data_IF_252443604898
#
_entry.id   IF_252443604898
#
_cell.length_a   1.000
_cell.length_b   1.000
_cell.length_c   1.000
_cell.angle_alpha   90.00
_cell.angle_beta   90.00
_cell.angle_gamma   90.00
#
_symmetry.space_group_name_H-M   'P 1'
#
loop_
_entity.id
_entity.type
_entity.pdbx_description
1 polymer ?
#
# COMPACT_ATOMS: atom_id res chain seq x y z
N UNK A 1 -31.70 47.71 32.01
CA UNK A 1 -30.43 47.30 30.86
C UNK A 1 -29.28 46.50 30.88
N UNK A 2 -29.27 45.86 32.03
CA UNK A 2 -28.03 45.03 31.76
C UNK A 2 -28.13 43.77 30.58
N UNK A 3 -29.66 43.17 30.54
CA UNK A 3 -29.25 41.98 29.53
C UNK A 3 -28.89 42.34 28.05
N UNK A 4 -29.31 43.43 27.26
CA UNK A 4 -29.20 43.24 25.93
C UNK A 4 -27.47 43.11 25.91
N UNK A 5 -27.08 44.18 26.28
CA UNK A 5 -25.49 43.69 26.11
C UNK A 5 -24.66 42.85 26.15
N UNK A 6 -24.88 42.00 26.79
CA UNK A 6 -24.53 40.85 27.14
C UNK A 6 -24.97 40.07 25.90
N UNK A 7 -26.16 40.15 25.23
CA UNK A 7 -26.62 39.29 24.15
C UNK A 7 -25.79 40.06 22.85
N UNK A 8 -25.60 41.14 22.91
CA UNK A 8 -25.21 41.46 21.67
C UNK A 8 -23.61 40.70 21.44
N UNK A 9 -23.16 41.21 22.62
CA UNK A 9 -21.55 40.63 23.08
C UNK A 9 -20.97 39.37 22.84
N UNK A 10 -21.95 38.39 23.15
CA UNK A 10 -22.28 36.85 22.86
C UNK A 10 -22.48 36.55 21.52
N UNK A 11 -23.53 37.32 20.48
CA UNK A 11 -23.89 37.08 19.39
C UNK A 11 -22.50 37.56 18.37
N UNK A 12 -21.47 38.40 18.69
CA UNK A 12 -20.48 39.36 17.89
C UNK A 12 -19.09 38.36 18.31
N UNK A 13 -19.16 37.49 19.41
CA UNK A 13 -18.35 36.79 19.72
C UNK A 13 -18.52 35.19 18.85
N UNK A 14 -19.81 34.76 18.59
CA UNK A 14 -19.70 33.79 18.04
C UNK A 14 -19.78 34.02 16.18
N UNK A 15 -20.32 35.68 16.28
CA UNK A 15 -19.72 35.62 14.24
C UNK A 15 -18.48 35.66 14.33
N UNK A 16 -17.29 35.90 15.38
CA UNK A 16 -15.86 35.55 14.84
C UNK A 16 -15.33 34.56 15.02
N UNK A 17 -15.64 33.85 15.98
CA UNK A 17 -15.22 32.25 15.40
C UNK A 17 -15.73 31.73 14.40
N UNK A 18 -17.08 31.98 13.67
CA UNK A 18 -17.42 31.41 12.85
C UNK A 18 -16.44 31.76 11.38
N UNK A 19 -15.91 33.20 11.39
CA UNK A 19 -15.04 33.98 10.22
C UNK A 19 -13.70 32.64 10.02
N UNK A 20 -12.73 31.97 11.53
CA UNK A 20 -11.88 31.27 12.10
C UNK A 20 -11.83 30.19 11.41
N UNK A 21 -12.90 29.21 11.38
CA UNK A 21 -12.90 28.18 10.98
C UNK A 21 -12.89 27.75 9.50
N UNK A 22 -12.42 28.17 8.33
CA UNK A 22 -12.02 28.26 7.01
C UNK A 22 -10.46 27.09 7.57
N UNK A 23 -10.45 26.01 6.70
CA UNK A 23 -9.34 25.30 6.58
C UNK A 23 -8.90 26.38 5.66
N UNK A 24 -7.79 26.50 5.97
CA UNK A 24 -6.72 26.89 5.18
C UNK A 24 -6.20 26.20 3.93
N UNK A 25 -6.84 25.59 2.86
CA UNK A 25 -6.09 24.92 1.91
C UNK A 25 -5.11 25.23 1.45
N UNK A 26 -3.49 24.99 2.07
CA UNK A 26 -2.46 25.67 1.54
C UNK A 26 -2.06 24.76 0.22
N UNK A 27 -2.50 25.55 -0.58
CA UNK A 27 -2.01 24.62 -2.03
C UNK A 27 -1.03 25.56 -2.07
N UNK A 28 0.28 24.67 -2.39
CA UNK A 28 1.69 24.83 -2.62
C UNK A 28 1.97 25.84 -4.08
N UNK A 29 1.85 26.64 -4.00
CA UNK A 29 2.75 27.49 -4.99
C UNK A 29 4.09 26.53 -6.64
N UNK A 30 3.78 27.39 -7.59
CA UNK A 30 4.88 26.71 -8.47
C UNK A 30 6.30 26.97 -7.53
N UNK A 31 6.69 28.00 -7.23
CA UNK A 31 8.01 27.78 -6.33
C UNK A 31 8.23 27.20 -5.31
N UNK A 32 7.18 27.32 -4.53
CA UNK A 32 7.44 26.17 -3.37
C UNK A 32 7.58 24.64 -3.87
N UNK A 33 6.80 24.22 -4.94
CA UNK A 33 7.13 22.59 -5.41
C UNK A 33 8.57 22.79 -6.06
N UNK A 34 8.81 23.81 -6.74
CA UNK A 34 10.31 23.81 -7.03
C UNK A 34 11.47 23.54 -6.43
N UNK A 35 11.71 24.14 -5.09
CA UNK A 35 11.92 24.16 -4.20
C UNK A 35 12.31 23.14 -3.32
N UNK A 36 10.96 22.43 -3.34
CA UNK A 36 10.65 20.79 -2.31
C UNK A 36 11.58 19.99 -3.22
N UNK A 37 11.40 20.05 -4.53
CA UNK A 37 12.22 19.37 -5.20
C UNK A 37 13.51 19.16 -5.33
N UNK A 38 13.90 20.71 -5.22
CA UNK A 38 15.40 20.65 -5.11
C UNK A 38 16.01 19.70 -3.21
N UNK A 39 15.25 20.43 -2.10
CA UNK A 39 15.67 19.53 -1.35
C UNK A 39 14.98 18.05 -1.45
N UNK A 40 14.55 17.45 -1.86
CA UNK A 40 14.31 15.62 -2.56
C UNK A 40 15.47 15.67 -3.11
N UNK A 41 16.04 15.89 -4.29
CA UNK A 41 16.88 15.75 -4.80
C UNK A 41 18.22 15.86 -4.24
N UNK A 42 18.39 16.41 -3.27
CA UNK A 42 19.65 17.28 -1.81
C UNK A 42 19.88 16.13 -0.97
N UNK A 43 18.76 15.76 -0.30
CA UNK A 43 18.33 14.71 0.37
C UNK A 43 18.64 13.03 -0.37
N UNK A 44 18.56 12.56 -1.29
CA UNK A 44 18.65 11.75 -2.15
C UNK A 44 20.29 11.31 -2.51
N UNK A 45 20.72 12.40 -2.64
CA UNK A 45 22.32 12.73 -3.12
C UNK A 45 23.05 12.57 -1.67
N UNK A 46 22.85 13.30 -0.74
CA UNK A 46 23.18 12.84 0.47
C UNK A 46 23.35 11.67 0.64
N UNK A 47 21.76 10.73 0.66
CA UNK A 47 21.71 9.55 1.11
C UNK A 47 20.85 8.62 0.17
N UNK A 48 22.34 7.94 -0.89
CA UNK A 48 21.48 7.18 -1.92
C UNK A 48 20.84 5.65 -1.17
N UNK A 49 21.26 5.47 -0.46
CA UNK A 49 20.75 3.99 0.28
C UNK A 49 19.53 4.19 0.47
N UNK A 50 18.94 5.16 0.76
CA UNK A 50 17.36 5.46 0.69
C UNK A 50 16.55 5.12 -0.74
N UNK A 51 17.44 4.73 -1.92
CA UNK A 51 17.03 4.01 -2.65
C UNK A 51 17.00 2.78 -3.39
N UNK A 52 17.83 1.99 -2.00
CA UNK A 52 18.04 0.68 -2.06
C UNK A 52 16.80 0.44 -1.32
N UNK A 53 16.95 0.79 -0.25
CA UNK A 53 15.73 0.89 0.79
C UNK A 53 14.55 0.81 0.38
N UNK A 54 14.44 1.69 -0.26
CA UNK A 54 12.80 1.35 -0.85
C UNK A 54 12.89 0.47 -1.90
N UNK A 55 13.88 0.10 -2.58
CA UNK A 55 13.86 -1.16 -3.63
C UNK A 55 13.65 -2.33 -3.23
N UNK A 56 14.21 -2.49 -1.99
CA UNK A 56 14.02 -4.21 -1.35
C UNK A 56 12.60 -3.69 -0.64
N UNK A 57 12.21 -3.01 0.21
CA UNK A 57 10.95 -2.79 0.61
C UNK A 57 9.99 -2.96 -0.53
N UNK A 58 9.85 -2.60 -1.78
CA UNK A 58 9.16 -2.51 -3.11
C UNK A 58 9.03 -4.65 -3.32
N UNK A 59 10.59 -4.83 -3.77
CA UNK A 59 10.94 -6.52 -4.08
C UNK A 59 9.75 -7.13 -2.89
N UNK A 60 10.37 -6.50 -1.14
CA UNK A 60 9.56 -7.69 -0.53
C UNK A 60 8.24 -7.69 -0.53
N UNK A 61 7.44 -6.34 -1.14
CA UNK A 61 5.76 -6.66 -1.42
C UNK A 61 5.75 -7.42 -2.61
N UNK A 62 6.04 -7.22 -3.68
CA UNK A 62 6.07 -7.83 -4.71
C UNK A 62 6.46 -9.59 -4.54
N UNK A 63 7.18 -9.61 -3.69
CA UNK A 63 7.64 -11.18 -2.88
C UNK A 63 6.42 -11.72 -2.45
N UNK A 64 5.70 -11.17 -1.12
CA UNK A 64 4.69 -11.33 -0.55
C UNK A 64 3.24 -11.43 -1.58
N UNK A 65 2.90 -10.67 -2.29
CA UNK A 65 2.06 -10.74 -3.25
C UNK A 65 2.17 -12.01 -4.22
N UNK A 66 3.37 -12.39 -4.83
CA UNK A 66 3.58 -13.54 -5.66
C UNK A 66 3.31 -14.57 -4.84
N UNK A 67 3.85 -14.66 -3.40
CA UNK A 67 3.38 -16.10 -2.36
C UNK A 67 1.54 -16.33 -2.61
N UNK A 68 1.30 -15.04 -2.28
CA UNK A 68 -0.05 -15.05 -2.14
C UNK A 68 -1.06 -15.77 -3.38
N UNK A 69 -0.26 -15.26 -4.50
CA UNK A 69 -0.99 -15.20 -5.65
C UNK A 69 -0.45 -17.18 -6.28
N UNK A 70 0.83 -17.64 -5.64
CA UNK A 70 0.92 -19.09 -5.90
C UNK A 70 -0.32 -19.87 -5.23
N UNK A 71 -0.07 -19.24 -3.91
CA UNK A 71 -1.19 -20.57 -3.50
C UNK A 71 -2.57 -20.62 -3.60
N UNK A 72 -3.14 -19.35 -4.51
CA UNK A 72 -4.33 -19.37 -4.86
C UNK A 72 -4.04 -20.33 -6.37
N UNK A 73 -3.15 -20.18 -6.98
CA UNK A 73 -2.90 -21.00 -8.12
C UNK A 73 -3.44 -22.51 -8.28
N UNK A 74 -2.39 -22.50 -7.08
CA UNK A 74 -2.01 -24.25 -6.82
C UNK A 74 -3.43 -24.70 -6.65
N UNK A 75 -4.46 -23.43 -5.47
CA UNK A 75 -5.99 -24.32 -5.17
C UNK A 75 -6.53 -24.11 -6.62
N UNK A 76 -6.80 -23.40 -7.55
CA UNK A 76 -7.17 -23.54 -8.64
C UNK A 76 -7.19 -24.65 -9.94
N UNK A 77 -6.01 -24.87 -9.63
CA UNK A 77 -4.81 -25.73 -10.02
C UNK A 77 -4.58 -27.47 -9.87
N UNK A 78 -5.11 -27.52 -8.60
CA UNK A 78 -5.05 -28.84 -7.48
C UNK A 78 -5.25 -29.91 -8.28
N UNK A 79 -7.32 -29.98 -9.20
CA UNK A 79 -7.48 -31.28 -10.40
C UNK A 79 -6.73 -31.09 -11.43
N UNK A 80 -5.74 -30.42 -11.51
CA UNK A 80 -5.09 -30.69 -13.22
C UNK A 80 -3.66 -31.13 -12.16
N UNK A 81 -3.36 -30.89 -11.34
CA UNK A 81 -1.74 -31.19 -10.89
C UNK A 81 -2.21 -32.84 -10.29
N UNK A 82 -3.40 -33.24 -9.79
CA UNK A 82 -3.57 -34.31 -9.02
C UNK A 82 -3.98 -35.50 -9.78
N UNK A 83 -4.96 -35.00 -10.64
CA UNK A 83 -6.34 -36.03 -11.48
C UNK A 83 -5.45 -36.10 -12.99
N UNK A 84 -4.40 -35.57 -13.34
CA UNK A 84 -4.16 -35.90 -14.94
C UNK A 84 -3.95 -37.39 -15.37
N UNK A 85 -4.70 -37.56 -16.46
CA UNK A 85 -4.62 -38.85 -17.03
C UNK A 85 -3.60 -39.34 -17.67
N UNK A 86 -2.61 -38.43 -18.00
CA UNK A 86 -1.46 -38.91 -18.76
C UNK A 86 -0.17 -38.55 -17.66
N UNK A 87 -0.22 -37.88 -16.35
CA UNK A 87 0.79 -38.47 -15.42
C UNK A 87 0.90 -39.64 -14.60
N UNK A 88 2.32 -39.73 -14.62
CA UNK A 88 2.21 -41.40 -13.79
C UNK A 88 2.47 -41.23 -12.48
N UNK A 89 1.52 -42.23 -11.77
CA UNK A 89 1.30 -42.21 -10.44
C UNK A 89 2.16 -43.32 -9.85
N UNK A 90 2.80 -43.01 -8.90
CA UNK A 90 3.90 -43.97 -8.17
C UNK A 90 3.57 -43.72 -6.97
N UNK A 91 3.45 -44.96 -6.13
CA UNK A 91 2.85 -45.18 -4.22
C UNK A 91 1.27 -45.13 -4.39
N UNK A 92 0.61 -45.18 -3.24
CA UNK A 92 -0.56 -45.64 -3.12
C UNK A 92 -1.53 -43.96 -3.20
N UNK A 93 -2.35 -44.35 -4.25
CA UNK A 93 -3.35 -43.46 -4.60
C UNK A 93 -4.51 -42.57 -3.77
N UNK A 94 -4.36 -43.13 -2.88
CA UNK A 94 -5.32 -43.29 -1.79
C UNK A 94 -4.89 -42.46 -0.28
N UNK A 95 -3.29 -41.76 -0.43
CA UNK A 95 -2.89 -41.33 0.46
C UNK A 95 -3.04 -40.01 0.48
N UNK A 96 -2.79 -39.69 2.32
CA UNK A 96 -3.43 -38.46 2.59
C UNK A 96 -2.52 -37.09 1.83
N UNK A 97 -1.12 -37.69 1.70
CA UNK A 97 0.01 -36.58 1.31
C UNK A 97 0.33 -36.85 -0.63
N UNK A 98 0.07 -35.66 -1.25
CA UNK A 98 0.37 -35.92 -2.37
C UNK A 98 1.24 -35.50 -3.09
N UNK A 99 2.34 -35.80 -3.27
CA UNK A 99 3.70 -35.02 -4.06
C UNK A 99 3.57 -34.99 -5.35
N UNK A 100 3.55 -33.80 -5.93
CA UNK A 100 3.61 -33.52 -7.74
C UNK A 100 5.20 -32.75 -8.32
N UNK A 101 5.63 -33.82 -8.90
CA UNK A 101 7.09 -33.16 -8.92
C UNK A 101 7.11 -33.04 -10.74
N UNK A 102 8.23 -31.85 -10.77
CA UNK A 102 7.60 -31.22 -12.34
C UNK A 102 9.38 -31.92 -12.38
N UNK A 103 9.33 -32.43 -13.75
CA UNK A 103 10.85 -32.82 -14.45
C UNK A 103 11.03 -31.84 -15.76
N UNK A 104 11.95 -31.38 -15.78
CA UNK A 104 12.62 -30.87 -17.17
C UNK A 104 13.92 -31.70 -17.57
N UNK A 105 13.63 -32.25 -18.95
CA UNK A 105 14.71 -33.27 -19.32
C UNK A 105 15.90 -32.69 -20.01
N UNK A 106 16.27 -31.58 -19.95
CA UNK A 106 17.11 -30.05 -20.74
C UNK A 106 18.25 -30.66 -19.82
#
# INVERSE_FOLDING_TARGET
MYKRDKIFATLLATIICLLFSFPAQAEMTAQEKTALKAKILEVLNENPELLITALHGLQQRVEQEQEQAKLTTLQNQRKALEQDPDSFVAGNPAGDITLVEFFDYR
#
